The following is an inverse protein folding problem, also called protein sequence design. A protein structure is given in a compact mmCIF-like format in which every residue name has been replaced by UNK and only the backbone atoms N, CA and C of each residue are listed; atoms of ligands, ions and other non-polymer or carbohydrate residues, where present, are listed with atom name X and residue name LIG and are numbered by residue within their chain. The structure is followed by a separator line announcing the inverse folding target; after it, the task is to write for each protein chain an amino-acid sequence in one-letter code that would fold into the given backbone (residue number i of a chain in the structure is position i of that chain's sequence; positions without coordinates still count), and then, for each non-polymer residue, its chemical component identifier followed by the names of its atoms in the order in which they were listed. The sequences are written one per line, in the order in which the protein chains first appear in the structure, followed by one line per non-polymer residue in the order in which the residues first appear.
data_IF_784887129062
#
_entry.id   IF_784887129062
#
_cell.length_a   1.000
_cell.length_b   1.000
_cell.length_c   1.000
_cell.angle_alpha   90.00
_cell.angle_beta   90.00
_cell.angle_gamma   90.00
#
_symmetry.space_group_name_H-M   'P 1'
#
loop_
_entity.id
_entity.type
_entity.pdbx_description
1 polymer ?
#
# COMPACT_ATOMS: atom_id res chain seq x y z
N UNK A 1 16.24 12.94 -33.09
CA UNK A 1 15.42 14.02 -32.01
C UNK A 1 14.34 14.01 -32.51
N UNK A 2 13.28 14.46 -32.02
CA UNK A 2 11.69 15.20 -32.17
C UNK A 2 11.73 16.44 -31.87
N UNK A 3 11.36 16.99 -33.30
CA UNK A 3 10.97 18.56 -32.70
C UNK A 3 9.57 18.65 -32.52
N UNK A 4 9.17 19.65 -31.70
CA UNK A 4 8.42 20.49 -31.53
C UNK A 4 8.17 21.97 -31.73
N UNK A 5 6.54 22.20 -31.64
CA UNK A 5 6.14 23.80 -31.47
C UNK A 5 5.91 23.70 -30.02
N UNK A 6 5.92 25.01 -29.01
CA UNK A 6 5.30 25.30 -28.03
C UNK A 6 3.59 24.85 -27.65
N UNK A 7 3.29 24.43 -28.42
CA UNK A 7 1.61 23.64 -28.52
C UNK A 7 1.65 22.50 -28.83
N UNK A 8 2.76 21.85 -29.34
CA UNK A 8 3.22 20.08 -29.30
C UNK A 8 3.68 19.42 -27.78
N UNK A 9 4.01 20.50 -27.30
CA UNK A 9 4.88 20.51 -25.84
C UNK A 9 3.71 20.61 -25.19
N UNK A 10 2.80 21.31 -25.08
CA UNK A 10 1.16 21.94 -24.36
C UNK A 10 0.28 20.58 -24.06
N UNK A 11 0.18 20.09 -25.64
CA UNK A 11 -0.48 18.79 -26.10
C UNK A 11 -0.13 17.54 -25.33
N UNK A 12 1.48 17.65 -25.28
CA UNK A 12 2.13 16.01 -25.17
C UNK A 12 2.28 16.21 -23.07
N UNK A 13 2.13 17.33 -22.34
CA UNK A 13 2.31 17.59 -20.88
C UNK A 13 0.91 17.46 -20.94
N UNK A 14 -0.15 18.07 -21.51
CA UNK A 14 -1.80 17.64 -20.89
C UNK A 14 -2.49 16.58 -21.44
N UNK A 15 -2.09 15.61 -22.63
CA UNK A 15 -2.47 14.56 -22.97
C UNK A 15 -2.99 13.62 -21.35
N UNK A 16 -4.43 13.05 -21.93
CA UNK A 16 -4.49 12.17 -20.94
C UNK A 16 -4.11 11.36 -21.10
N UNK A 17 -3.56 10.95 -22.27
CA UNK A 17 -2.77 9.31 -22.47
C UNK A 17 -1.19 9.59 -22.85
N UNK A 18 0.05 8.87 -22.35
CA UNK A 18 0.96 9.23 -22.69
C UNK A 18 1.40 9.45 -23.97
N UNK A 19 2.49 10.40 -24.64
CA UNK A 19 2.64 10.59 -25.74
C UNK A 19 3.94 9.88 -26.13
N UNK A 20 4.30 9.12 -26.23
CA UNK A 20 5.69 8.66 -27.43
C UNK A 20 5.79 8.80 -28.36
N UNK A 21 7.44 9.25 -29.10
CA UNK A 21 7.83 9.39 -29.87
C UNK A 21 8.84 8.68 -30.66
N UNK A 22 8.51 8.06 -32.33
CA UNK A 22 9.35 7.01 -32.63
C UNK A 22 10.16 7.86 -33.23
N UNK A 23 11.22 6.93 -33.30
CA UNK A 23 12.19 8.03 -34.93
C UNK A 23 12.91 6.70 -35.68
N UNK A 24 13.46 6.50 -36.69
CA UNK A 24 14.29 5.84 -37.58
C UNK A 24 15.74 6.83 -37.75
N UNK A 25 16.51 6.10 -37.20
CA UNK A 25 17.95 6.23 -37.39
C UNK A 25 18.38 5.78 -38.36
N UNK A 26 18.29 6.89 -39.99
CA UNK A 26 19.32 6.05 -41.09
C UNK A 26 20.72 6.06 -41.18
N UNK A 27 21.16 6.34 -40.34
CA UNK A 27 22.82 6.00 -40.17
C UNK A 27 22.61 4.91 -39.53
N UNK A 28 22.37 4.08 -38.63
CA UNK A 28 21.68 2.68 -37.84
C UNK A 28 21.17 1.83 -37.95
N UNK A 29 20.45 2.53 -39.17
CA UNK A 29 19.24 1.91 -39.33
C UNK A 29 18.01 0.83 -38.56
N UNK A 30 18.48 1.65 -37.73
CA UNK A 30 17.26 1.50 -36.06
C UNK A 30 16.19 2.26 -36.11
N UNK A 31 15.33 1.80 -35.12
CA UNK A 31 14.04 2.84 -34.63
C UNK A 31 14.34 2.70 -33.19
N UNK A 32 13.82 4.05 -33.04
CA UNK A 32 14.11 4.08 -31.15
C UNK A 32 13.06 5.41 -31.00
N UNK A 33 12.47 5.13 -29.56
CA UNK A 33 11.65 5.90 -29.00
C UNK A 33 12.02 6.74 -27.58
N UNK A 34 11.33 7.39 -27.35
CA UNK A 34 11.38 8.56 -26.51
C UNK A 34 9.88 9.06 -25.37
N UNK A 35 9.74 9.08 -24.27
CA UNK A 35 8.17 9.74 -23.62
C UNK A 35 8.56 11.28 -24.09
N UNK A 36 7.71 11.40 -24.84
CA UNK A 36 7.11 13.06 -25.10
C UNK A 36 6.71 13.41 -24.25
N UNK A 37 5.46 12.77 -23.29
CA UNK A 37 4.89 13.30 -22.41
C UNK A 37 5.58 13.49 -21.23
N UNK A 38 7.07 12.84 -20.66
CA UNK A 38 7.90 12.95 -19.94
C UNK A 38 8.82 13.70 -19.82
N UNK A 39 8.96 14.28 -21.19
CA UNK A 39 9.69 15.34 -21.50
C UNK A 39 9.47 16.83 -21.64
N UNK A 40 7.79 16.89 -22.30
CA UNK A 40 7.36 18.10 -21.81
C UNK A 40 7.23 18.57 -20.44
N UNK A 41 6.80 17.63 -19.52
CA UNK A 41 7.18 17.51 -18.36
C UNK A 41 7.81 18.55 -17.71
N UNK A 42 8.91 17.96 -17.63
CA UNK A 42 10.07 18.73 -17.52
C UNK A 42 10.66 20.09 -18.40
N UNK A 43 10.31 20.34 -19.47
CA UNK A 43 10.21 21.87 -19.90
C UNK A 43 10.98 22.52 -18.85
N UNK A 44 9.72 23.21 -18.17
CA UNK A 44 9.65 23.91 -17.38
C UNK A 44 10.61 24.15 -16.34
N UNK A 45 11.27 23.08 -15.95
CA UNK A 45 11.89 23.13 -15.09
C UNK A 45 13.63 23.75 -15.63
N UNK A 46 14.14 24.63 -15.53
CA UNK A 46 15.28 25.31 -16.50
C UNK A 46 16.47 24.80 -16.09
N UNK A 47 16.55 23.80 -15.10
CA UNK A 47 17.73 22.73 -14.67
C UNK A 47 17.61 21.14 -15.41
N UNK A 48 16.27 20.68 -15.52
CA UNK A 48 16.29 19.65 -15.57
C UNK A 48 15.34 19.18 -17.42
N UNK A 49 15.18 20.31 -17.99
CA UNK A 49 14.39 20.01 -18.89
C UNK A 49 15.32 19.42 -20.23
N UNK A 50 14.74 18.59 -20.87
CA UNK A 50 15.22 17.71 -21.80
C UNK A 50 15.47 18.26 -22.92
N UNK A 51 14.73 19.20 -22.98
CA UNK A 51 14.55 19.95 -24.50
C UNK A 51 15.83 20.64 -24.81
N UNK A 52 16.39 20.72 -26.25
CA UNK A 52 17.47 21.02 -27.11
C UNK A 52 17.09 22.10 -27.87
N UNK A 53 17.77 22.58 -28.38
CA UNK A 53 17.99 23.47 -30.06
C UNK A 53 18.43 22.46 -30.90
N UNK A 54 17.20 22.26 -31.44
CA UNK A 54 17.88 21.56 -32.25
C UNK A 54 18.09 21.64 -33.57
N UNK A 55 18.16 20.80 -34.73
CA UNK A 55 18.43 21.22 -36.01
C UNK A 55 17.39 22.50 -36.65
N UNK A 56 18.12 23.72 -37.23
CA UNK A 56 17.30 24.53 -37.46
C UNK A 56 16.49 25.61 -36.39
N UNK A 57 17.15 25.65 -35.32
CA UNK A 57 17.08 26.44 -34.37
C UNK A 57 15.10 25.65 -33.51
N UNK A 58 15.14 24.87 -33.77
CA UNK A 58 13.25 24.31 -33.41
C UNK A 58 13.67 23.40 -31.85
N UNK A 59 12.98 23.57 -31.12
CA UNK A 59 12.96 23.30 -29.83
C UNK A 59 12.90 21.88 -30.07
N UNK A 60 13.76 20.63 -29.42
CA UNK A 60 13.80 19.59 -29.90
C UNK A 60 13.94 18.49 -28.63
N UNK A 61 12.89 17.26 -28.80
CA UNK A 61 13.65 16.22 -27.38
C UNK A 61 14.37 15.40 -28.07
N UNK A 62 15.87 15.06 -27.04
CA UNK A 62 16.95 14.03 -27.66
C UNK A 62 15.99 12.95 -27.82
N UNK A 63 16.83 11.76 -28.21
CA UNK A 63 16.09 10.27 -28.50
C UNK A 63 17.09 9.68 -27.49
N UNK A 64 17.30 8.87 -27.00
CA UNK A 64 18.64 8.10 -26.19
C UNK A 64 19.14 7.33 -27.17
N UNK A 65 19.80 7.01 -27.10
CA UNK A 65 21.05 5.41 -27.95
C UNK A 65 20.26 4.57 -27.67
N UNK A 66 20.32 4.40 -26.62
CA UNK A 66 20.04 3.03 -25.86
C UNK A 66 18.08 2.57 -26.22
N UNK A 67 17.70 3.13 -26.42
CA UNK A 67 16.33 3.27 -26.42
C UNK A 67 15.75 2.61 -28.22
N UNK A 68 16.34 1.15 -28.21
CA UNK A 68 16.26 0.66 -29.59
C UNK A 68 15.09 -0.39 -29.08
N UNK A 69 13.94 0.24 -30.41
CA UNK A 69 12.98 -0.41 -30.64
C UNK A 69 12.43 -1.23 -31.30
N UNK A 70 13.66 -1.54 -32.19
CA UNK A 70 13.85 -3.00 -33.37
C UNK A 70 14.85 -4.34 -32.95
N UNK A 71 15.93 -3.84 -31.43
CA UNK A 71 16.01 -4.80 -30.58
C UNK A 71 15.88 -5.29 -29.31
N UNK A 72 14.95 -4.65 -28.87
CA UNK A 72 14.27 -4.71 -27.69
C UNK A 72 12.79 -4.28 -27.41
N UNK A 73 11.25 -4.43 -27.83
CA UNK A 73 10.45 -3.98 -27.14
C UNK A 73 10.08 -3.68 -26.00
N UNK A 74 10.45 -4.28 -25.07
CA UNK A 74 9.96 -4.82 -23.79
C UNK A 74 10.70 -3.46 -23.11
N UNK A 75 11.04 -2.55 -22.66
CA UNK A 75 11.54 -1.11 -22.43
C UNK A 75 10.60 -0.46 -22.90
N UNK A 76 10.16 -0.37 -24.10
CA UNK A 76 8.97 0.50 -24.64
C UNK A 76 7.92 -0.12 -24.17
N UNK A 77 7.45 -0.83 -23.91
CA UNK A 77 6.37 -1.82 -23.49
C UNK A 77 5.95 -1.66 -21.90
N UNK A 78 7.10 -1.64 -21.19
CA UNK A 78 7.61 -1.19 -19.87
C UNK A 78 7.29 0.40 -19.33
N UNK A 79 7.93 1.34 -20.23
CA UNK A 79 7.83 2.42 -20.15
C UNK A 79 6.29 2.91 -20.40
N UNK A 80 5.71 2.89 -21.26
CA UNK A 80 4.37 2.76 -21.77
C UNK A 80 3.38 2.71 -21.18
N UNK A 81 3.32 1.18 -20.60
CA UNK A 81 2.54 0.72 -19.45
C UNK A 81 2.97 1.80 -17.84
N UNK A 82 3.99 2.01 -17.90
CA UNK A 82 4.81 3.05 -16.94
C UNK A 82 3.59 4.57 -16.58
N UNK A 83 3.88 4.80 -17.97
CA UNK A 83 3.50 6.37 -17.85
C UNK A 83 1.57 5.93 -18.60
N UNK A 84 1.47 5.12 -19.17
CA UNK A 84 0.01 4.43 -19.14
C UNK A 84 -0.53 4.99 -17.65
N UNK A 85 -0.02 3.91 -16.68
CA UNK A 85 -0.53 3.93 -15.17
C UNK A 85 -0.34 5.38 -14.12
N UNK A 86 0.58 6.01 -14.98
CA UNK A 86 0.29 7.72 -14.48
C UNK A 86 -0.38 8.55 -14.65
N UNK A 87 -1.44 8.50 -16.15
CA UNK A 87 -2.11 9.42 -16.75
C UNK A 87 -3.72 8.42 -16.88
N UNK A 88 -4.04 7.29 -16.81
CA UNK A 88 -4.63 6.59 -17.26
C UNK A 88 -5.46 6.31 -15.79
N UNK A 89 -6.75 6.71 -15.95
CA UNK A 89 -7.46 6.54 -14.91
C UNK A 89 -7.52 7.52 -13.47
N UNK A 90 -8.52 7.57 -12.67
CA UNK A 90 -8.67 8.43 -11.52
C UNK A 90 -8.05 6.34 -10.51
N UNK A 91 -6.94 6.43 -9.98
CA UNK A 91 -6.71 5.93 -8.96
C UNK A 91 -8.15 5.07 -8.33
N UNK A 92 -8.64 5.99 -7.40
CA UNK A 92 -9.86 6.06 -6.93
C UNK A 92 -10.56 5.21 -7.10
N UNK A 93 -10.97 5.61 -8.57
CA UNK A 93 -12.34 5.26 -9.86
C UNK A 93 -11.58 3.60 -9.81
N UNK A 94 -10.40 3.36 -10.08
CA UNK A 94 -10.15 1.30 -10.09
C UNK A 94 -10.26 1.20 -8.83
N UNK A 95 -10.17 1.46 -7.36
CA UNK A 95 -9.75 0.60 -6.09
C UNK A 95 -11.61 0.79 -6.13
N UNK A 96 -12.37 1.51 -6.67
CA UNK A 96 -13.71 1.83 -6.47
C UNK A 96 -14.61 1.06 -7.48
N UNK A 97 -13.54 0.19 -8.50
CA UNK A 97 -14.52 -0.69 -9.38
C UNK A 97 -15.07 -2.16 -8.66
N UNK A 98 -16.33 -2.01 -9.30
CA UNK A 98 -16.77 -3.57 -9.27
C UNK A 98 -15.94 -5.17 -9.26
N UNK A 99 -15.55 -4.84 -10.72
CA UNK A 99 -14.37 -5.82 -11.04
C UNK A 99 -12.92 -5.97 -10.30
N UNK A 100 -12.76 -7.34 -10.57
CA UNK A 100 -11.30 -7.70 -9.23
C UNK A 100 -10.14 -7.46 -9.96
N UNK A 101 -10.13 -7.46 -11.31
CA UNK A 101 -8.96 -7.66 -11.78
C UNK A 101 -8.85 -6.11 -12.17
N UNK A 102 -9.69 -4.58 -12.64
CA UNK A 102 -9.86 -3.57 -12.09
C UNK A 102 -9.05 -3.25 -10.88
N UNK A 103 -9.92 -3.51 -9.38
CA UNK A 103 -8.92 -3.65 -8.40
C UNK A 103 -7.76 -4.05 -7.90
N UNK A 104 -7.49 -4.68 -8.69
CA UNK A 104 -6.06 -5.12 -8.41
C UNK A 104 -5.46 -4.67 -9.31
N UNK A 105 -5.34 -3.95 -10.32
CA UNK A 105 -4.42 -3.19 -10.91
C UNK A 105 -4.67 -1.91 -10.42
N UNK A 106 -5.63 -1.13 -9.37
CA UNK A 106 -5.56 -0.32 -8.83
C UNK A 106 -4.74 -0.25 -7.61
N UNK A 107 -4.95 -1.88 -7.21
CA UNK A 107 -3.94 -1.42 -5.96
C UNK A 107 -2.11 -1.46 -6.47
N UNK A 108 -2.04 -2.16 -7.73
CA UNK A 108 -0.47 -2.56 -8.33
C UNK A 108 -0.16 -0.73 -8.77
N UNK A 109 -1.22 -0.59 -9.15
CA UNK A 109 -0.93 1.29 -9.85
C UNK A 109 -0.68 2.36 -8.34
N UNK A 110 -1.02 1.94 -7.39
CA UNK A 110 -1.07 2.79 -6.16
C UNK A 110 0.44 2.39 -5.51
N UNK A 111 1.13 1.00 -5.76
CA UNK A 111 2.63 1.07 -5.53
C UNK A 111 3.62 1.94 -6.65
N UNK A 112 3.18 1.95 -8.23
CA UNK A 112 3.55 2.85 -8.53
C UNK A 112 3.99 4.59 -8.33
N UNK A 113 2.92 4.73 -8.08
CA UNK A 113 2.53 6.58 -7.97
C UNK A 113 2.96 6.75 -6.53
N UNK A 114 2.77 5.71 -5.54
CA UNK A 114 2.63 5.95 -3.72
C UNK A 114 4.53 5.68 -3.94
N UNK A 115 5.37 5.54 -4.78
CA UNK A 115 6.74 5.86 -4.57
C UNK A 115 7.63 7.07 -4.97
N UNK A 116 6.07 7.64 -5.36
CA UNK A 116 6.52 9.05 -5.60
C UNK A 116 5.55 10.35 -4.55
N UNK A 117 4.55 9.60 -4.15
CA UNK A 117 3.36 10.23 -3.75
C UNK A 117 2.81 9.76 -2.69
N UNK A 118 2.73 9.76 -1.25
CA UNK A 118 2.28 9.03 -0.20
C UNK A 118 0.59 9.08 -0.19
N UNK A 119 0.25 9.95 -0.60
CA UNK A 119 -1.70 10.17 -0.92
C UNK A 119 -2.12 8.86 -1.91
N UNK A 120 -1.37 8.33 -2.61
CA UNK A 120 -1.78 7.37 -3.28
C UNK A 120 -1.83 5.87 -2.18
N UNK A 121 -1.03 5.67 -1.55
CA UNK A 121 -1.06 4.75 0.11
C UNK A 121 -2.40 4.98 0.67
N UNK A 122 -2.35 6.70 1.20
CA UNK A 122 -3.15 6.59 2.21
C UNK A 122 -4.87 6.67 1.65
N UNK A 123 -4.66 6.92 0.05
CA UNK A 123 -5.99 6.50 0.07
C UNK A 123 -6.31 4.75 -0.40
N UNK A 124 -5.56 4.27 -0.68
CA UNK A 124 -5.45 2.66 -0.74
C UNK A 124 -5.46 2.30 0.82
N UNK A 125 -5.11 3.05 1.72
CA UNK A 125 -5.95 2.43 3.11
C UNK A 125 -6.81 3.16 3.50
N UNK A 126 -7.34 4.16 2.82
CA UNK A 126 -9.21 4.77 3.34
C UNK A 126 -9.86 3.92 2.82
N UNK A 127 -9.73 2.93 1.72
CA UNK A 127 -10.44 2.66 1.10
C UNK A 127 -10.79 0.85 1.46
N UNK A 128 -9.59 0.49 2.45
CA UNK A 128 -9.17 -0.69 2.68
C UNK A 128 -10.70 -1.58 2.76
N UNK A 129 -11.08 -1.26 4.00
CA UNK A 129 -12.33 -2.29 4.15
C UNK A 129 -13.38 -2.25 3.34
N UNK A 130 -13.25 -0.87 2.39
CA UNK A 130 -14.44 -1.22 1.13
C UNK A 130 -13.58 -2.12 -0.34
N UNK A 131 -12.18 -2.63 -0.24
CA UNK A 131 -11.97 -3.56 -1.09
C UNK A 131 -12.77 -4.78 -0.95
N UNK A 132 -13.00 -5.64 -2.39
CA UNK A 132 -13.30 -6.92 -2.24
C UNK A 132 -12.86 -8.00 -1.64
N UNK A 133 -13.15 -9.03 -1.10
CA UNK A 133 -12.17 -9.37 0.11
C UNK A 133 -11.48 -10.34 -0.43
N UNK A 134 -11.43 -10.86 -1.77
CA UNK A 134 -10.09 -11.32 -2.62
C UNK A 134 -9.16 -10.45 -3.15
N UNK A 135 -9.31 -9.49 -2.58
CA UNK A 135 -7.78 -8.31 -3.30
C UNK A 135 -7.46 -7.33 -1.55
N UNK A 136 -7.53 -7.97 -0.84
CA UNK A 136 -7.24 -7.28 0.65
C UNK A 136 -5.80 -7.69 1.07
N UNK A 137 -5.73 -8.73 1.24
CA UNK A 137 -4.52 -9.38 1.22
C UNK A 137 -3.32 -9.38 -0.13
N UNK A 138 -3.68 -8.71 -1.03
CA UNK A 138 -2.82 -8.04 -2.23
C UNK A 138 -2.59 -6.44 -1.55
N UNK A 139 -3.77 -5.62 -1.15
CA UNK A 139 -3.26 -4.46 -0.75
C UNK A 139 -2.35 -4.57 0.51
N UNK A 140 -2.57 -5.13 1.65
CA UNK A 140 -2.13 -5.07 2.83
C UNK A 140 -0.46 -5.36 2.34
N UNK A 141 -0.07 -6.49 1.40
CA UNK A 141 1.32 -6.88 1.02
C UNK A 141 1.42 -5.51 0.40
N UNK A 142 0.72 -4.69 -0.88
CA UNK A 142 1.28 -3.43 -0.99
C UNK A 142 1.50 -2.48 0.32
N UNK A 143 0.59 -2.23 0.72
CA UNK A 143 0.89 -1.46 2.26
C UNK A 143 2.02 -1.92 2.91
N UNK A 144 2.34 -2.95 3.06
CA UNK A 144 3.60 -3.61 3.83
C UNK A 144 4.64 -3.18 3.24
N UNK A 145 5.10 -2.89 1.86
CA UNK A 145 5.90 -2.25 1.07
C UNK A 145 6.27 -0.42 1.53
N UNK A 146 5.71 0.08 1.97
CA UNK A 146 5.66 1.35 3.03
C UNK A 146 6.53 0.91 4.34
N UNK A 147 6.63 -0.14 4.95
CA UNK A 147 6.77 -0.27 6.43
C UNK A 147 8.36 -1.12 6.41
N UNK A 148 8.87 -1.41 7.61
CA UNK A 148 10.23 -2.39 7.66
C UNK A 148 10.00 -3.73 7.75
N UNK A 149 9.01 -4.27 6.95
CA UNK A 149 8.77 -5.81 6.83
C UNK A 149 10.06 -6.94 6.86
N UNK A 150 10.26 -7.76 7.50
CA UNK A 150 11.48 -8.35 7.23
C UNK A 150 12.14 -8.96 6.13
N UNK A 151 10.90 -9.60 5.73
CA UNK A 151 10.45 -10.49 4.36
C UNK A 151 10.52 -10.14 3.27
N UNK A 152 10.41 -8.79 3.10
CA UNK A 152 10.45 -8.24 1.65
C UNK A 152 12.25 -7.72 1.18
N UNK A 153 12.39 -8.49 0.31
CA UNK A 153 13.85 -8.56 -0.08
C UNK A 153 13.84 -7.07 -1.24
N UNK A 154 14.64 -6.13 -0.29
CA UNK A 154 14.52 -4.24 -0.66
C UNK A 154 15.38 -4.66 -2.06
N UNK A 155 15.10 -3.82 -2.83
CA UNK A 155 15.92 -3.64 -4.15
C UNK A 155 15.53 -2.32 -4.61
N UNK A 156 16.12 -1.57 -5.84
CA UNK A 156 15.80 -0.43 -6.17
C UNK A 156 14.79 -0.09 -7.13
N UNK A 157 13.94 -1.80 -7.16
CA UNK A 157 12.68 -1.45 -8.30
C UNK A 157 11.30 -1.45 -7.01
N UNK A 158 11.51 -1.99 -5.93
CA UNK A 158 10.43 -1.82 -5.03
C UNK A 158 10.60 -0.91 -3.77
N UNK A 159 12.05 0.02 -3.83
CA UNK A 159 12.22 0.51 -2.15
C UNK A 159 11.23 1.61 -2.24
N UNK A 160 10.54 2.21 -1.18
CA UNK A 160 10.09 3.20 -1.23
C UNK A 160 10.58 4.31 -0.40
N UNK A 161 11.27 5.63 -0.87
CA UNK A 161 11.99 6.70 0.20
C UNK A 161 10.82 6.93 1.40
N UNK A 162 12.41 6.86 2.09
CA UNK A 162 11.81 7.57 3.45
C UNK A 162 10.87 8.66 3.78
N UNK A 163 11.34 9.56 3.29
CA UNK A 163 10.30 11.00 2.85
C UNK A 163 8.67 10.00 2.61
N UNK A 164 8.44 9.66 1.82
CA UNK A 164 7.33 8.98 1.90
C UNK A 164 6.76 8.03 2.87
N UNK A 165 7.20 7.43 3.28
CA UNK A 165 7.41 5.98 4.72
C UNK A 165 6.65 7.23 5.54
N UNK A 166 7.97 8.24 6.15
CA UNK A 166 7.69 9.18 7.15
C UNK A 166 5.95 10.14 6.43
N UNK A 167 5.87 10.74 5.72
CA UNK A 167 4.64 11.20 4.99
C UNK A 167 3.13 10.35 5.75
N UNK A 168 3.81 9.01 5.56
CA UNK A 168 2.12 8.17 5.58
C UNK A 168 1.96 7.84 6.98
N UNK A 169 3.20 7.57 8.09
CA UNK A 169 2.68 7.57 9.43
C UNK A 169 2.80 8.37 10.10
N UNK A 170 2.59 9.81 9.52
CA UNK A 170 2.43 11.47 9.95
C UNK A 170 0.79 11.17 9.68
N UNK A 171 0.18 10.50 8.81
CA UNK A 171 -1.22 11.44 8.17
C UNK A 171 -2.19 10.07 8.73
N UNK A 172 -1.80 8.46 8.29
CA UNK A 172 -2.46 7.82 8.41
C UNK A 172 -3.47 7.34 9.86
N UNK A 173 -4.29 7.11 10.00
CA UNK A 173 -4.92 6.87 10.87
C UNK A 173 -5.75 5.58 10.93
N UNK A 174 -5.48 4.33 11.35
CA UNK A 174 -6.51 3.55 11.21
C UNK A 174 -7.82 3.81 11.70
N UNK A 175 -9.15 3.70 11.61
CA UNK A 175 -10.35 3.55 12.21
C UNK A 175 -10.46 2.00 13.03
N UNK A 176 -11.38 1.76 13.99
CA UNK A 176 -11.38 0.75 14.59
C UNK A 176 -11.87 -0.45 12.95
N UNK A 177 -13.31 -0.03 12.59
CA UNK A 177 -13.47 -0.78 11.60
C UNK A 177 -12.21 -1.29 10.29
N UNK A 178 -11.44 -0.47 10.33
CA UNK A 178 -10.02 -0.54 9.19
C UNK A 178 -9.32 -1.78 10.15
N UNK A 179 -9.40 -1.24 11.07
CA UNK A 179 -8.47 -2.49 12.27
C UNK A 179 -8.94 -3.70 12.24
N UNK A 180 -9.89 -3.83 12.19
CA UNK A 180 -11.24 -5.04 12.09
C UNK A 180 -11.16 -5.88 10.90
N UNK A 181 -11.13 -5.07 9.75
CA UNK A 181 -10.76 -4.91 8.67
C UNK A 181 -9.66 -5.92 8.22
N UNK A 182 -8.68 -5.36 8.53
CA UNK A 182 -7.16 -6.01 8.74
C UNK A 182 -6.80 -7.21 9.20
N UNK A 183 -7.75 -7.35 10.32
CA UNK A 183 -7.50 -8.38 11.42
C UNK A 183 -8.23 -9.56 10.72
N UNK A 184 -9.32 -9.23 10.03
CA UNK A 184 -9.99 -10.63 9.71
C UNK A 184 -9.49 -11.25 8.32
N UNK A 185 -8.70 -10.55 8.04
CA UNK A 185 -7.42 -10.86 6.94
C UNK A 185 -6.70 -12.28 7.78
N UNK A 186 -5.71 -11.91 8.74
CA UNK A 186 -5.16 -13.06 9.45
C UNK A 186 -6.12 -14.79 9.45
N UNK A 187 -5.50 -15.31 9.30
CA UNK A 187 -5.42 -16.67 9.16
C UNK A 187 -5.22 -17.40 9.63
N UNK A 188 -5.57 -19.25 9.95
CA UNK A 188 -5.18 -20.29 10.64
C UNK A 188 -4.02 -20.82 11.55
N UNK A 189 -2.89 -19.78 10.51
CA UNK A 189 -1.68 -19.79 10.30
C UNK A 189 -1.09 -18.69 11.33
N UNK A 190 -1.79 -17.71 11.77
CA UNK A 190 -1.78 -16.89 12.73
C UNK A 190 -0.80 -15.37 12.41
N UNK A 191 0.06 -15.01 13.45
CA UNK A 191 0.93 -13.80 13.38
C UNK A 191 2.39 -14.87 13.06
N UNK A 192 3.03 -14.86 12.15
CA UNK A 192 4.11 -16.04 11.87
C UNK A 192 5.22 -15.20 10.87
N UNK A 193 6.31 -15.57 11.11
CA UNK A 193 7.16 -15.36 9.88
C UNK A 193 6.86 -15.78 8.76
N UNK A 194 6.53 -15.13 7.17
CA UNK A 194 5.95 -15.38 6.07
C UNK A 194 4.69 -16.04 6.22
N UNK A 195 4.36 -15.48 7.01
CA UNK A 195 2.45 -15.44 6.97
C UNK A 195 1.64 -14.10 6.95
N UNK A 196 0.93 -14.47 6.09
CA UNK A 196 -0.08 -12.76 6.26
C UNK A 196 -0.81 -11.67 7.29
N UNK A 197 -0.26 -12.70 9.01
CA UNK A 197 -0.54 -12.52 9.76
C UNK A 197 0.63 -11.37 10.48
N UNK A 198 2.22 -11.66 9.72
CA UNK A 198 3.17 -10.90 9.89
C UNK A 198 2.94 -9.74 8.91
N UNK A 199 2.06 -9.77 7.71
CA UNK A 199 2.11 -8.40 7.14
C UNK A 199 1.01 -7.68 7.87
N UNK A 200 -0.05 -7.91 7.81
CA UNK A 200 -1.15 -7.50 9.07
C UNK A 200 -0.22 -6.37 10.05
N UNK A 201 0.49 -6.99 10.53
CA UNK A 201 0.93 -6.36 12.11
C UNK A 201 1.95 -5.42 11.83
N UNK A 202 2.85 -5.38 10.70
CA UNK A 202 3.51 -4.50 10.17
C UNK A 202 2.42 -3.01 9.34
N UNK A 203 1.55 -3.01 8.77
CA UNK A 203 0.46 -2.68 8.20
C UNK A 203 0.06 -1.63 8.94
N UNK A 204 -0.40 -2.51 10.06
CA UNK A 204 -1.34 -1.63 11.15
C UNK A 204 -0.27 -1.13 12.05
N UNK A 205 0.87 -1.37 12.36
CA UNK A 205 1.74 -0.11 12.94
C UNK A 205 2.29 0.89 11.61
N UNK A 206 1.76 1.13 10.79
CA UNK A 206 1.86 2.32 10.16
C UNK A 206 1.18 3.79 10.46
N UNK A 207 0.02 3.02 11.45
CA UNK A 207 -0.60 4.20 12.21
C UNK A 207 0.18 4.31 14.01
N UNK A 208 0.40 4.96 13.88
CA UNK A 208 1.18 5.58 15.25
C UNK A 208 0.90 5.22 16.84
N UNK A 209 -0.67 5.55 16.28
CA UNK A 209 -1.99 5.35 17.46
C UNK A 209 -2.62 4.20 17.70
N UNK A 210 -2.24 3.32 16.51
CA UNK A 210 -3.42 1.93 16.32
C UNK A 210 -3.60 0.96 17.74
N UNK A 211 -2.30 0.78 18.59
CA UNK A 211 -2.17 0.27 19.83
C UNK A 211 -3.50 0.57 20.38
N UNK A 212 -3.78 2.49 20.60
CA UNK A 212 -4.81 2.16 21.74
C UNK A 212 -5.94 1.50 21.51
N UNK A 213 -6.23 1.39 20.32
CA UNK A 213 -7.55 1.03 19.40
C UNK A 213 -7.85 -0.18 19.77
N UNK A 214 -6.90 -1.01 20.18
CA UNK A 214 -6.75 -2.63 20.20
C UNK A 214 -7.50 -3.21 21.12
N UNK A 215 -7.90 -2.72 22.57
CA UNK A 215 -8.58 -3.14 23.29
C UNK A 215 -10.28 -2.94 22.85
N UNK A 216 -10.82 -1.31 22.25
CA UNK A 216 -11.47 -1.49 21.75
C UNK A 216 -12.30 -2.11 20.90
N UNK A 217 -11.42 -2.51 19.95
CA UNK A 217 -11.19 -4.05 18.87
C UNK A 217 -11.53 -5.31 19.89
N UNK A 218 -10.40 -5.44 20.17
CA UNK A 218 -10.95 -6.99 21.51
C UNK A 218 -12.51 -7.30 22.38
N UNK A 219 -12.43 -5.77 22.76
CA UNK A 219 -14.02 -5.81 23.54
C UNK A 219 -14.99 -5.67 22.57
N UNK A 220 -15.10 -5.12 21.64
CA UNK A 220 -16.18 -5.10 20.72
C UNK A 220 -16.36 -6.37 20.20
N UNK A 221 -17.51 -7.06 20.89
CA UNK A 221 -18.52 -8.36 20.93
C UNK A 221 -19.18 -8.47 19.33
N UNK A 222 -19.35 -6.52 18.88
CA UNK A 222 -20.01 -6.69 17.70
C UNK A 222 -19.11 -7.17 16.52
N UNK A 223 -17.98 -7.52 16.38
CA UNK A 223 -16.86 -8.27 15.55
C UNK A 223 -16.87 -9.24 15.59
N UNK A 224 -15.96 -9.77 14.61
CA UNK A 224 -15.67 -11.48 14.37
C UNK A 224 -14.38 -12.01 15.29
N UNK A 225 -14.66 -12.44 15.83
CA UNK A 225 -14.14 -13.53 17.54
C UNK A 225 -12.47 -13.40 17.07
N UNK A 226 -12.45 -14.09 15.14
CA UNK A 226 -10.60 -14.04 15.22
C UNK A 226 -10.10 -12.49 14.93
N UNK A 227 -10.70 -11.19 14.56
CA UNK A 227 -10.67 -10.14 15.08
C UNK A 227 -10.91 -9.57 16.39
N UNK A 228 -11.68 -10.62 17.16
CA UNK A 228 -11.40 -10.16 18.35
C UNK A 228 -9.94 -10.33 19.39
N UNK A 229 -9.89 -11.63 19.20
CA UNK A 229 -8.69 -12.47 19.61
C UNK A 229 -7.10 -12.18 18.78
N UNK A 230 -7.27 -11.65 17.43
CA UNK A 230 -6.21 -11.07 17.13
C UNK A 230 -5.73 -9.45 17.29
N UNK A 231 -6.51 -8.86 17.89
CA UNK A 231 -6.33 -7.75 18.58
C UNK A 231 -5.76 -7.68 20.13
N UNK A 232 -6.75 -8.86 20.93
CA UNK A 232 -5.87 -9.08 22.22
C UNK A 232 -4.62 -9.61 22.32
N UNK A 233 -4.00 -10.56 21.01
CA UNK A 233 -3.38 -11.16 21.11
C UNK A 233 -1.89 -9.67 21.00
N UNK A 234 -2.03 -8.89 19.59
CA UNK A 234 -1.26 -7.83 19.53
C UNK A 234 -1.65 -7.21 20.82
N UNK A 235 -2.24 -6.54 21.17
CA UNK A 235 -1.95 -5.92 22.41
C UNK A 235 -0.93 -6.47 23.58
N UNK A 236 -1.65 -7.23 23.75
CA UNK A 236 -0.53 -8.38 24.93
C UNK A 236 1.20 -7.85 24.80
N UNK A 237 1.36 -9.42 23.39
CA UNK A 237 2.62 -8.99 23.08
C UNK A 237 3.35 -7.57 22.89
N UNK A 238 2.49 -6.37 22.44
CA UNK A 238 3.06 -5.32 22.90
C UNK A 238 3.54 -4.55 24.38
N UNK A 239 2.57 -5.23 24.99
CA UNK A 239 2.93 -4.70 26.35
C UNK A 239 4.32 -5.30 27.03
N UNK A 240 4.86 -6.35 26.10
CA UNK A 240 5.83 -6.77 26.60
C UNK A 240 5.50 -7.66 28.20
N UNK A 241 6.92 -7.31 29.32
CA UNK A 241 6.77 -7.59 30.41
C UNK A 241 5.58 -6.95 31.29
N UNK A 242 4.72 -5.75 30.66
CA UNK A 242 3.29 -5.61 31.44
C UNK A 242 2.49 -6.31 30.95
N UNK A 243 2.44 -7.57 29.91
CA UNK A 243 1.18 -8.42 29.58
C UNK A 243 0.67 -8.96 30.38
N UNK A 244 0.54 -9.35 31.94
CA UNK A 244 0.09 -9.83 32.81
C UNK A 244 -0.63 -8.79 33.02
N UNK A 245 -0.85 -7.39 33.81
CA UNK A 245 -1.57 -6.57 33.92
C UNK A 245 -2.49 -6.18 32.63
N UNK A 246 -1.80 -6.04 31.75
CA UNK A 246 -2.89 -5.60 30.64
C UNK A 246 -3.97 -6.68 30.52
N UNK A 247 -3.38 -8.34 30.01
CA UNK A 247 -4.43 -9.09 30.25
C UNK A 247 -5.50 -8.99 31.41
N UNK A 248 -4.93 -8.65 32.39
CA UNK A 248 -5.87 -8.40 33.81
C UNK A 248 -7.00 -7.31 33.26
N UNK A 249 -6.27 -6.16 33.27
CA UNK A 249 -7.29 -5.07 32.38
C UNK A 249 -8.09 -5.33 31.49
N UNK A 250 -7.77 -6.41 30.42
CA UNK A 250 -8.42 -6.64 29.18
C UNK A 250 -9.90 -7.62 29.94
N UNK A 251 -9.66 -8.72 30.57
CA UNK A 251 -10.23 -9.75 31.03
C UNK A 251 -11.69 -8.57 32.13
N UNK A 252 -11.33 -7.70 33.08
CA UNK A 252 -12.27 -7.10 33.78
C UNK A 252 -12.67 -6.25 33.48
N UNK A 253 -12.33 -5.82 31.92
CA UNK A 253 -13.09 -5.07 31.32
C UNK A 253 -14.30 -5.83 30.98
N UNK A 254 -14.35 -6.79 29.98
CA UNK A 254 -15.05 -7.68 29.21
C UNK A 254 -16.03 -8.29 30.01
N UNK A 255 -16.41 -8.47 31.11
CA UNK A 255 -16.83 -8.70 32.75
C UNK A 255 -17.52 -7.71 33.11
N UNK A 256 -17.38 -6.39 32.89
CA UNK A 256 -18.38 -5.22 32.70
C UNK A 256 -19.24 -4.78 32.20
N UNK A 257 -18.94 -5.21 31.05
CA UNK A 257 -20.10 -4.89 29.72
C UNK A 257 -20.59 -5.92 29.84
N UNK A 258 -20.72 -6.88 30.87
CA UNK A 258 -22.10 -8.13 30.69
C UNK A 258 -23.14 -7.76 31.58
N UNK A 259 -22.27 -6.63 32.67
CA UNK A 259 -23.57 -6.40 33.82
C UNK A 259 -24.14 -5.41 32.98
N UNK A 260 -24.23 -4.85 32.00
CA UNK A 260 -24.98 -3.32 31.22
C UNK A 260 -25.92 -3.94 30.87
N UNK A 261 -26.37 -5.11 30.88
CA UNK A 261 -28.01 -5.59 30.32
C UNK A 261 -28.64 -5.51 29.21
N UNK A 262 -27.39 -5.83 28.46
CA UNK A 262 -27.87 -5.66 26.51
C UNK A 262 -28.64 -6.97 25.79
N UNK A 263 -29.93 -6.17 25.86
CA UNK A 263 -30.72 -7.72 25.33
C UNK A 263 -30.65 -8.03 23.98
N UNK A 264 -29.65 -8.17 23.20
CA UNK A 264 -29.40 -8.97 22.23
C UNK A 264 -28.40 -10.78 22.60
N UNK A 265 -28.38 -11.42 21.32
CA UNK A 265 -28.25 -13.11 22.01
C UNK A 265 -26.61 -12.95 21.72
N UNK A 266 -26.08 -13.66 22.64
CA UNK A 266 -25.04 -14.79 23.03
C UNK A 266 -24.01 -14.47 22.38
N UNK A 267 -23.16 -13.21 21.78
CA UNK A 267 -21.76 -13.36 21.88
C UNK A 267 -20.79 -13.55 22.65
N UNK A 268 -20.25 -14.52 22.67
CA UNK A 268 -18.71 -15.19 23.30
C UNK A 268 -17.89 -14.20 24.16
N UNK A 269 -17.67 -14.14 25.53
CA UNK A 269 -16.56 -13.87 26.19
C UNK A 269 -15.20 -13.89 26.04
N UNK A 270 -14.31 -12.83 25.96
CA UNK A 270 -13.09 -13.35 25.42
C UNK A 270 -12.52 -14.46 26.25
N UNK A 271 -12.46 -15.31 27.09
CA UNK A 271 -12.44 -16.64 27.67
C UNK A 271 -13.16 -17.85 26.75
N UNK A 272 -14.21 -17.28 26.22
CA UNK A 272 -15.22 -18.05 25.29
C UNK A 272 -14.86 -18.17 23.63
N UNK A 273 -14.15 -17.28 23.29
CA UNK A 273 -13.43 -17.45 22.44
C UNK A 273 -12.18 -18.40 22.12
N UNK A 274 -12.49 -19.42 20.83
CA UNK A 274 -11.52 -20.09 20.74
C UNK A 274 -9.81 -19.74 20.58
N UNK A 275 -8.73 -20.77 21.00
CA UNK A 275 -7.48 -19.86 21.25
C UNK A 275 -7.36 -18.72 22.31
N UNK A 276 -7.95 -17.86 23.04
CA UNK A 276 -7.92 -17.40 24.43
C UNK A 276 -7.27 -17.86 25.51
N UNK A 277 -7.69 -18.92 25.69
CA UNK A 277 -6.72 -20.01 26.44
C UNK A 277 -5.38 -19.94 26.52
N UNK A 278 -4.90 -20.10 25.23
CA UNK A 278 -3.75 -20.18 24.95
C UNK A 278 -2.81 -18.58 25.17
N UNK A 279 -3.24 -17.44 25.19
CA UNK A 279 -2.99 -15.83 25.14
C UNK A 279 -2.97 -15.94 26.48
N UNK A 280 -3.50 -16.30 27.62
CA UNK A 280 -3.99 -16.57 28.93
C UNK A 280 -2.81 -17.44 29.24
N UNK A 281 -2.37 -19.01 28.88
CA UNK A 281 -1.41 -19.83 29.33
C UNK A 281 0.08 -19.05 29.23
N UNK A 282 0.13 -18.53 27.67
CA UNK A 282 1.65 -17.81 27.47
C UNK A 282 1.43 -16.36 28.46
N UNK A 283 0.69 -15.98 28.79
CA UNK A 283 1.09 -14.63 29.45
C UNK A 283 1.42 -15.88 31.51
N UNK A 284 0.74 -16.43 31.79
CA UNK A 284 0.96 -17.00 33.00
C UNK A 284 2.16 -17.96 32.79
N UNK A 285 2.68 -18.62 31.89
CA UNK A 285 3.77 -19.40 31.83
C UNK A 285 5.18 -18.54 31.59
N UNK A 286 5.10 -17.48 30.98
CA UNK A 286 6.42 -16.57 30.26
C UNK A 286 6.36 -15.53 30.69
N UNK A 287 4.84 -14.76 30.79
CA UNK A 287 5.03 -13.40 31.66
C UNK A 287 4.39 -12.49 30.47
N UNK A 288 4.78 -12.98 29.34
CA UNK A 288 4.28 -12.04 28.17
C UNK A 288 3.83 -13.11 26.60
N UNK A 289 3.27 -12.45 25.71
CA UNK A 289 2.75 -13.16 24.68
C UNK A 289 3.65 -12.91 23.64
N UNK A 290 4.65 -14.18 23.11
CA UNK A 290 5.27 -14.01 21.41
C UNK A 290 4.44 -14.10 20.31
N UNK A 291 4.75 -13.31 19.57
CA UNK A 291 4.59 -13.40 18.00
C UNK A 291 5.10 -13.91 16.86
N UNK A 292 6.64 -13.85 17.23
CA UNK A 292 7.36 -14.08 16.33
C UNK A 292 8.15 -15.25 16.12
#
# INVERSE_FOLDING_TARGET
MIPGKPADFTLWRESTVPVFGIVHDPDADSLRWVDLSAAAVLEFDGYLSPIVTGPFGKASVPVPDDNRMDLDVLPFVSAAKTALRRRSGSLAAALLSDDVDTVKTGIADTFAVGRHDPTAFLLLASLFQRLPSGTRRFAAETLAMTTSHPDVFWTRQNWIPDTIRAGLRQRLRWTESDIVALLTEIDEAGIQRGTIGQTIYHVLAIDQQFQSKLSGVALNRTVPDGARLWAAAILLYRAGEDAQEALERLVSSDEVLESDGALFPARLRLHEIDGFEHLVQSVADFGYVDLF
#
